data_IF_759938593375
#
_entry.id   IF_759938593375
#
_cell.length_a   1.000
_cell.length_b   1.000
_cell.length_c   1.000
_cell.angle_alpha   90.00
_cell.angle_beta   90.00
_cell.angle_gamma   90.00
#
_symmetry.space_group_name_H-M   'P 1'
#
loop_
_entity.id
_entity.type
_entity.pdbx_description
1 polymer ?
#
# COMPACT_ATOMS: atom_id res chain seq x y z
N UNK A 1 18.42 32.89 -29.03
CA UNK A 1 17.42 33.03 -28.53
C UNK A 1 17.22 31.23 -28.73
N UNK A 2 18.02 30.28 -29.18
CA UNK A 2 18.15 28.85 -29.23
C UNK A 2 18.64 28.06 -27.29
N UNK A 3 19.53 29.15 -27.05
CA UNK A 3 19.76 28.73 -25.69
C UNK A 3 19.55 28.56 -24.39
N UNK A 4 17.98 29.87 -24.33
CA UNK A 4 17.00 29.79 -23.55
C UNK A 4 16.02 28.51 -23.77
N UNK A 5 15.84 28.42 -24.88
CA UNK A 5 14.71 27.20 -24.82
C UNK A 5 15.14 26.01 -24.20
N UNK A 6 16.18 26.13 -24.82
CA UNK A 6 17.04 24.49 -24.05
C UNK A 6 17.42 24.68 -22.93
N UNK A 7 17.68 25.38 -21.91
CA UNK A 7 17.41 25.82 -20.41
C UNK A 7 16.18 25.64 -19.74
N UNK A 8 15.23 26.36 -20.88
CA UNK A 8 13.78 26.16 -20.00
C UNK A 8 13.33 24.43 -19.94
N UNK A 9 13.71 24.02 -21.41
CA UNK A 9 13.31 22.31 -21.60
C UNK A 9 13.83 21.85 -20.58
N UNK A 10 15.23 22.28 -20.17
CA UNK A 10 15.82 20.99 -19.10
C UNK A 10 15.29 21.58 -17.37
N UNK A 11 14.78 23.00 -17.46
CA UNK A 11 14.48 23.41 -16.16
C UNK A 11 13.11 22.36 -15.85
N UNK A 12 11.86 22.58 -17.26
CA UNK A 12 10.42 21.48 -17.09
C UNK A 12 11.05 20.28 -17.08
N UNK A 13 11.62 19.75 -17.68
CA UNK A 13 12.13 18.67 -17.57
C UNK A 13 12.15 17.90 -15.95
N UNK A 14 13.43 18.68 -15.23
CA UNK A 14 13.99 18.65 -14.09
C UNK A 14 12.85 18.50 -12.86
N UNK A 15 11.42 19.42 -12.73
CA UNK A 15 10.51 19.94 -12.25
C UNK A 15 9.31 18.72 -12.62
N UNK A 16 9.65 18.26 -13.66
CA UNK A 16 8.41 17.16 -13.88
C UNK A 16 9.15 15.46 -12.85
N UNK A 17 10.10 15.51 -13.04
CA UNK A 17 10.81 14.29 -12.28
C UNK A 17 10.58 14.79 -11.17
N UNK A 18 11.28 15.66 -10.24
CA UNK A 18 11.61 15.92 -9.04
C UNK A 18 9.65 15.29 -8.75
N UNK A 19 8.98 16.44 -9.15
CA UNK A 19 7.58 16.42 -8.44
C UNK A 19 7.01 14.73 -8.93
N UNK A 20 7.23 13.81 -9.75
CA UNK A 20 6.84 12.31 -9.86
C UNK A 20 7.54 11.85 -8.99
N UNK A 21 8.84 11.93 -8.37
CA UNK A 21 9.64 11.81 -7.39
C UNK A 21 9.12 11.93 -5.92
N UNK A 22 8.96 13.22 -5.69
CA UNK A 22 8.25 13.10 -4.14
C UNK A 22 6.95 12.32 -4.20
N UNK A 23 5.86 12.93 -5.84
CA UNK A 23 4.62 12.31 -5.45
C UNK A 23 4.50 10.68 -5.83
N UNK A 24 5.30 10.15 -6.09
CA UNK A 24 5.65 8.42 -6.63
C UNK A 24 5.78 8.03 -5.60
N UNK A 25 7.35 8.10 -4.74
CA UNK A 25 7.25 7.89 -3.74
C UNK A 25 6.27 7.69 -1.77
N UNK A 26 5.38 8.34 -2.53
CA UNK A 26 4.24 8.72 -1.30
C UNK A 26 3.20 8.07 -1.53
N UNK A 27 3.62 7.31 -2.82
CA UNK A 27 1.98 6.25 -2.95
C UNK A 27 1.70 5.11 -2.05
N UNK A 28 2.28 4.96 -0.58
CA UNK A 28 1.61 4.37 -0.02
C UNK A 28 0.68 5.59 0.87
N UNK A 29 -0.35 5.52 0.59
CA UNK A 29 -1.59 6.35 1.45
C UNK A 29 -1.52 5.44 2.18
N UNK A 30 -0.90 5.49 3.65
CA UNK A 30 -0.93 5.32 4.65
C UNK A 30 -2.48 5.15 5.10
N UNK A 31 -3.18 4.36 5.30
CA UNK A 31 -4.29 4.52 5.70
C UNK A 31 -4.51 5.22 7.04
N UNK A 32 -5.39 6.26 7.32
CA UNK A 32 -5.55 6.58 8.18
C UNK A 32 -5.74 5.91 9.35
N UNK A 33 -4.15 5.39 10.49
CA UNK A 33 -4.60 4.91 11.42
C UNK A 33 -5.48 5.41 12.68
N UNK A 34 -6.76 4.69 13.10
CA UNK A 34 -7.91 5.16 14.01
C UNK A 34 -6.87 5.12 15.26
N UNK A 35 -6.27 6.41 15.77
CA UNK A 35 -5.43 6.54 16.93
C UNK A 35 -6.17 6.43 18.07
N UNK A 36 -5.79 5.87 19.35
CA UNK A 36 -6.60 5.39 20.13
C UNK A 36 -7.69 5.93 20.89
N UNK A 37 -9.28 5.90 20.65
CA UNK A 37 -9.62 6.92 21.12
C UNK A 37 -10.06 6.86 22.85
N UNK A 38 -9.28 7.59 23.37
CA UNK A 38 -9.57 7.68 24.55
C UNK A 38 -10.89 8.05 25.15
N UNK A 39 -12.26 7.26 24.85
CA UNK A 39 -13.74 7.54 24.47
C UNK A 39 -13.88 6.43 26.01
N UNK A 40 -15.06 6.43 27.05
CA UNK A 40 -15.61 5.35 27.24
C UNK A 40 -16.40 4.63 26.24
N UNK A 41 -16.22 3.08 26.56
CA UNK A 41 -17.13 2.37 25.49
C UNK A 41 -17.85 2.55 25.89
N UNK A 42 -18.89 2.88 24.30
CA UNK A 42 -20.57 2.81 24.61
C UNK A 42 -20.72 1.75 23.70
N UNK A 43 -21.92 1.37 24.45
CA UNK A 43 -22.44 0.06 23.44
C UNK A 43 -22.52 -0.14 22.11
N UNK A 44 -21.70 -0.94 21.69
CA UNK A 44 -21.49 -1.15 19.82
C UNK A 44 -22.87 -0.98 19.11
N UNK A 45 -23.20 0.08 18.53
CA UNK A 45 -24.48 -0.31 17.89
C UNK A 45 -23.98 -1.28 16.75
N UNK A 46 -25.14 -1.95 16.14
CA UNK A 46 -24.83 -3.18 14.73
C UNK A 46 -24.36 -1.99 13.76
N UNK A 47 -22.96 -1.83 13.78
CA UNK A 47 -22.66 -1.16 12.58
C UNK A 47 -23.01 -1.50 11.55
N UNK A 48 -23.50 -0.29 10.51
CA UNK A 48 -23.63 -0.60 9.15
C UNK A 48 -22.16 -1.21 8.64
N UNK A 49 -22.64 -2.20 7.86
CA UNK A 49 -21.79 -2.98 7.27
C UNK A 49 -20.82 -2.06 6.31
N UNK A 50 -20.73 -1.32 6.23
CA UNK A 50 -19.64 -0.47 5.30
C UNK A 50 -18.45 -1.27 4.84
N UNK A 51 -18.81 -1.74 3.97
CA UNK A 51 -17.80 -2.39 2.63
C UNK A 51 -16.33 -2.25 2.49
N UNK A 52 -15.57 -1.84 3.78
CA UNK A 52 -14.25 -1.15 3.89
C UNK A 52 -13.47 -2.73 4.50
N UNK A 53 -14.13 -3.79 4.96
CA UNK A 53 -13.01 -4.50 4.82
C UNK A 53 -12.40 -5.13 3.77
N UNK A 54 -11.39 -5.22 3.12
CA UNK A 54 -10.90 -5.87 2.32
C UNK A 54 -10.59 -6.91 2.26
N UNK A 55 -12.07 -7.93 1.09
CA UNK A 55 -11.87 -8.98 0.98
C UNK A 55 -10.59 -9.70 1.39
N UNK A 56 -10.44 -10.17 3.04
CA UNK A 56 -9.26 -11.59 2.84
C UNK A 56 -9.55 -12.27 1.80
N UNK A 57 -8.86 -12.29 0.91
CA UNK A 57 -8.96 -13.68 0.27
C UNK A 57 -7.93 -14.55 0.60
N UNK A 58 -8.13 -15.47 1.49
CA UNK A 58 -7.38 -16.26 1.85
C UNK A 58 -6.25 -17.60 1.00
N UNK A 59 -6.49 -17.52 -0.42
CA UNK A 59 -5.84 -17.60 -0.97
C UNK A 59 -4.30 -17.64 -1.49
N UNK A 60 -3.82 -16.51 -1.26
CA UNK A 60 -2.61 -16.31 -1.32
C UNK A 60 -1.70 -16.75 0.08
N UNK A 61 -2.36 -16.32 1.37
CA UNK A 61 -1.89 -17.39 2.20
C UNK A 61 -1.65 -18.80 2.68
N UNK A 62 -3.02 -19.58 2.35
CA UNK A 62 -2.94 -20.88 2.03
C UNK A 62 -1.97 -21.30 1.04
N UNK A 63 -1.86 -20.76 -0.06
CA UNK A 63 -0.70 -21.22 -1.07
C UNK A 63 0.46 -20.92 -0.48
N UNK A 64 1.03 -19.90 0.46
CA UNK A 64 2.35 -20.16 0.97
C UNK A 64 1.92 -20.82 2.10
N UNK A 65 1.04 -21.43 2.50
CA UNK A 65 1.00 -22.41 3.81
C UNK A 65 1.68 -23.76 3.55
N UNK A 66 0.94 -24.14 1.83
CA UNK A 66 1.14 -25.40 1.52
C UNK A 66 2.01 -25.87 0.57
N UNK A 67 3.06 -24.25 0.77
CA UNK A 67 4.44 -24.80 -0.21
C UNK A 67 5.38 -24.99 1.38
N UNK A 68 5.33 -24.36 2.88
CA UNK A 68 6.18 -24.28 3.70
C UNK A 68 6.14 -26.26 3.86
N UNK A 69 4.73 -26.79 4.07
CA UNK A 69 4.34 -27.78 3.97
C UNK A 69 4.56 -29.20 3.29
N UNK A 70 5.06 -28.79 1.67
CA UNK A 70 5.78 -29.60 0.87
C UNK A 70 7.19 -30.04 1.22
N UNK A 71 7.62 -28.35 2.01
CA UNK A 71 9.13 -28.84 2.16
C UNK A 71 10.11 -28.93 2.94
N UNK A 72 8.30 -29.19 4.04
CA UNK A 72 8.93 -30.40 5.26
C UNK A 72 8.57 -31.61 5.48
N UNK A 73 8.20 -32.15 4.12
CA UNK A 73 7.78 -33.69 4.04
C UNK A 73 9.34 -34.43 3.80
N UNK A 74 9.19 -35.19 4.73
CA UNK A 74 10.85 -36.26 4.68
C UNK A 74 10.38 -37.03 3.51
N UNK A 75 11.34 -37.16 2.77
CA UNK A 75 11.58 -38.13 1.44
C UNK A 75 11.20 -39.67 2.23
N UNK A 76 10.23 -40.91 1.71
CA UNK A 76 10.25 -41.51 1.67
C UNK A 76 11.45 -42.40 1.64
N UNK A 77 11.76 -43.31 2.20
CA UNK A 77 13.04 -44.15 2.38
C UNK A 77 12.79 -45.36 1.83
#
# INVERSE_FOLDING_TARGET
MARVHRTTTTATLLVTVAVSALSGCTTVQHPPVPGPSAAPARPSAPQPEGRTETQVVQAPAREALQLIEESRRPEPA
#
